data_IF_136305437802
#
_entry.id   IF_136305437802
#
_cell.length_a   1.000
_cell.length_b   1.000
_cell.length_c   1.000
_cell.angle_alpha   90.00
_cell.angle_beta   90.00
_cell.angle_gamma   90.00
#
_symmetry.space_group_name_H-M   'P 1'
#
loop_
_entity.id
_entity.type
_entity.pdbx_description
1 polymer ?
#
# COMPACT_ATOMS: atom_id res chain seq x y z
N UNK A 1 -3.45 4.36 24.18
CA UNK A 1 -3.40 3.62 23.59
C UNK A 1 -3.71 3.52 22.03
N UNK A 2 -4.59 3.58 21.77
CA UNK A 2 -5.57 3.78 20.98
C UNK A 2 -4.45 4.73 19.54
N UNK A 3 -4.35 5.74 20.54
CA UNK A 3 -3.66 6.70 19.37
C UNK A 3 -1.64 6.18 19.06
N UNK A 4 -1.60 5.89 19.90
CA UNK A 4 -0.12 5.42 19.42
C UNK A 4 -0.12 3.97 18.45
N UNK A 5 -0.83 3.15 18.27
CA UNK A 5 -0.85 2.37 17.01
C UNK A 5 -1.52 3.17 15.92
N UNK A 6 -2.04 3.82 16.03
CA UNK A 6 -2.54 4.78 14.56
C UNK A 6 -1.66 5.69 14.27
N UNK A 7 -0.76 6.42 14.86
CA UNK A 7 0.45 7.19 14.69
C UNK A 7 1.59 6.47 13.66
N UNK A 8 1.84 5.16 14.38
CA UNK A 8 2.17 4.15 14.21
C UNK A 8 2.36 3.63 12.95
N UNK A 9 1.01 3.67 12.57
CA UNK A 9 0.47 2.67 11.16
C UNK A 9 0.33 3.96 10.24
N UNK A 10 0.33 5.69 10.25
CA UNK A 10 0.04 6.46 9.94
C UNK A 10 1.92 6.76 9.37
N UNK A 11 2.93 7.14 10.32
CA UNK A 11 3.97 6.78 10.03
C UNK A 11 4.91 5.86 9.12
N UNK A 12 4.56 4.94 9.37
CA UNK A 12 5.24 2.98 8.60
C UNK A 12 4.21 3.00 7.76
N UNK A 13 3.11 2.99 7.58
CA UNK A 13 2.37 2.43 6.39
C UNK A 13 2.55 3.14 5.10
N UNK A 14 2.97 4.63 4.70
CA UNK A 14 3.77 4.75 3.31
C UNK A 14 4.91 4.18 3.44
N UNK A 15 5.64 4.19 3.32
CA UNK A 15 7.13 3.03 3.53
C UNK A 15 7.24 1.52 3.28
N UNK A 16 6.23 0.72 4.02
CA UNK A 16 5.19 -0.44 4.59
C UNK A 16 4.87 -0.66 3.16
N UNK A 17 3.85 0.11 2.79
CA UNK A 17 2.80 0.05 1.38
C UNK A 17 4.16 0.05 -0.16
N UNK A 18 4.70 1.20 -0.01
CA UNK A 18 5.35 1.16 -1.23
C UNK A 18 6.63 0.05 -1.03
N UNK A 19 7.34 -0.57 -0.26
CA UNK A 19 7.82 -1.88 0.31
C UNK A 19 7.44 -2.99 -0.38
N UNK A 20 6.03 -3.18 -0.01
CA UNK A 20 5.04 -4.19 -0.01
C UNK A 20 4.56 -4.26 -1.76
N UNK A 21 4.47 -3.59 -2.11
CA UNK A 21 3.92 -2.66 -3.80
C UNK A 21 4.83 -3.07 -4.57
N UNK A 22 6.06 -2.88 -4.41
CA UNK A 22 6.89 -3.40 -5.29
C UNK A 22 7.96 -4.61 -5.21
N UNK A 23 7.77 -5.24 -4.03
CA UNK A 23 8.49 -6.76 -3.79
C UNK A 23 7.20 -7.73 -4.43
N UNK A 24 6.07 -7.58 -3.87
CA UNK A 24 5.11 -8.78 -4.25
C UNK A 24 4.63 -8.99 -5.63
N UNK A 25 4.32 -7.96 -6.27
CA UNK A 25 3.86 -8.09 -7.91
C UNK A 25 4.93 -9.25 -8.56
N UNK A 26 6.27 -8.66 -8.76
CA UNK A 26 7.33 -9.83 -9.53
C UNK A 26 7.17 -11.06 -8.58
N UNK A 27 7.38 -11.77 -7.34
CA UNK A 27 7.26 -12.55 -6.67
C UNK A 27 5.83 -13.20 -6.97
N UNK A 28 4.88 -13.02 -7.24
CA UNK A 28 3.64 -13.75 -7.76
C UNK A 28 3.16 -14.13 -9.11
N UNK A 29 2.12 -14.66 -9.49
CA UNK A 29 1.88 -15.39 -10.55
C UNK A 29 0.37 -15.45 -10.76
N UNK A 30 -0.41 -15.08 -11.92
CA UNK A 30 -1.82 -15.65 -12.07
C UNK A 30 -2.34 -14.32 -11.41
N UNK A 31 -3.46 -15.13 -10.70
CA UNK A 31 -4.87 -14.62 -10.16
C UNK A 31 -3.86 -13.27 -9.04
N UNK A 32 -2.77 -14.10 -8.56
CA UNK A 32 -1.97 -13.18 -7.06
C UNK A 32 -1.30 -12.07 -7.48
N UNK A 33 -0.98 -12.02 -8.57
CA UNK A 33 -0.13 -10.58 -8.89
C UNK A 33 -1.08 -10.24 -9.50
N UNK A 34 -2.14 -10.18 -9.97
CA UNK A 34 -3.18 -9.46 -10.35
C UNK A 34 -3.74 -8.39 -8.97
N UNK A 35 -4.07 -9.42 -8.05
CA UNK A 35 -4.56 -9.08 -6.84
C UNK A 35 -3.16 -8.08 -5.90
N UNK A 36 -2.05 -8.38 -5.95
CA UNK A 36 -0.51 -7.60 -5.52
C UNK A 36 -0.85 -6.17 -6.28
N UNK A 37 -1.74 -6.31 -7.46
CA UNK A 37 -1.20 -4.52 -8.44
C UNK A 37 -3.17 -4.02 -7.66
N UNK A 38 -3.76 -4.50 -7.40
CA UNK A 38 -5.09 -3.41 -6.77
C UNK A 38 -4.65 -2.54 -6.29
N UNK A 39 -3.82 -2.18 -5.17
CA UNK A 39 -3.21 -0.98 -5.08
C UNK A 39 -2.86 0.06 -5.61
N UNK A 40 -2.61 -0.16 -7.08
CA UNK A 40 -2.20 0.85 -7.74
C UNK A 40 -3.19 1.58 -9.14
N UNK A 41 -4.61 1.01 -8.78
CA UNK A 41 -5.89 1.70 -9.65
C UNK A 41 -5.98 3.37 -8.49
N UNK A 42 -5.73 3.18 -7.01
CA UNK A 42 -6.25 4.65 -6.42
C UNK A 42 -4.39 5.20 -6.02
N UNK A 43 -3.36 4.22 -6.15
CA UNK A 43 -2.06 4.92 -5.97
C UNK A 43 -1.86 6.00 -6.86
N UNK A 44 -2.09 5.15 -7.92
CA UNK A 44 -1.46 6.21 -9.51
C UNK A 44 -2.35 7.53 -9.38
N UNK A 45 -3.58 7.49 -9.44
CA UNK A 45 -4.00 9.12 -9.48
C UNK A 45 -3.73 9.64 -8.69
N UNK A 46 -3.81 9.31 -7.25
CA UNK A 46 -3.33 10.15 -6.03
C UNK A 46 -1.90 10.53 -6.01
N UNK A 47 -1.18 9.48 -6.62
CA UNK A 47 -0.17 9.92 -6.93
C UNK A 47 0.24 11.26 -8.12
N UNK A 48 -0.83 11.35 -8.91
CA UNK A 48 -0.48 12.13 -9.89
C UNK A 48 -1.05 13.59 -9.51
N UNK A 49 -2.27 13.31 -8.91
CA UNK A 49 -2.35 14.73 -7.64
C UNK A 49 -1.46 15.05 -7.22
N UNK A 50 -0.73 14.28 -6.27
CA UNK A 50 0.03 14.53 -5.40
C UNK A 50 1.07 15.76 -6.05
N UNK A 51 1.83 15.31 -6.93
CA UNK A 51 2.41 15.59 -7.89
C UNK A 51 2.18 16.88 -8.50
N UNK A 52 1.24 17.35 -8.94
CA UNK A 52 0.18 18.33 -9.35
C UNK A 52 0.23 19.52 -8.16
N UNK A 53 -0.10 19.40 -7.13
CA UNK A 53 -0.64 19.50 -5.94
C UNK A 53 1.10 20.14 -5.24
N UNK A 54 1.72 19.20 -5.58
CA UNK A 54 2.98 20.30 -4.82
C UNK A 54 3.66 21.01 -6.01
N UNK A 55 3.70 20.69 -7.31
CA UNK A 55 4.13 22.31 -8.33
C UNK A 55 2.97 23.25 -8.01
N UNK A 56 2.28 23.03 -7.29
CA UNK A 56 1.23 24.68 -6.81
C UNK A 56 1.43 25.07 -5.17
N UNK A 57 2.47 24.21 -4.65
CA UNK A 57 3.00 24.65 -3.52
C UNK A 57 2.09 24.34 -2.30
N UNK A 58 1.18 23.36 -2.46
CA UNK A 58 0.03 23.13 -1.72
C UNK A 58 0.63 22.14 -0.31
N UNK A 59 0.53 23.14 0.94
CA UNK A 59 1.00 22.08 2.11
C UNK A 59 0.11 20.87 2.24
N UNK A 60 -1.33 20.63 1.82
CA UNK A 60 -1.92 19.36 1.73
C UNK A 60 -1.02 18.12 1.02
N UNK A 61 -0.17 18.32 -0.21
CA UNK A 61 -0.28 17.50 -1.18
C UNK A 61 -0.02 16.28 -0.52
N UNK A 62 0.96 15.81 0.08
CA UNK A 62 1.03 14.78 0.95
C UNK A 62 0.08 13.95 1.36
N UNK A 63 -0.88 14.57 1.53
CA UNK A 63 -2.46 13.77 2.50
C UNK A 63 -3.35 12.79 2.43
N UNK A 64 -3.35 13.24 0.83
CA UNK A 64 -4.36 12.10 0.22
C UNK A 64 -3.56 10.50 0.25
N UNK A 65 -2.38 10.69 -0.12
CA UNK A 65 -1.32 9.08 0.17
C UNK A 65 -0.76 9.01 1.31
N UNK A 66 -0.78 9.76 2.53
CA UNK A 66 -0.59 9.80 3.77
C UNK A 66 -1.89 8.96 4.64
N UNK A 67 -3.34 9.43 3.91
CA UNK A 67 -4.13 8.71 4.46
C UNK A 67 -4.22 7.12 3.79
N UNK A 68 -4.10 6.94 2.41
CA UNK A 68 -4.27 6.31 1.97
C UNK A 68 -3.30 4.61 2.10
N UNK A 69 -2.40 4.99 2.22
CA UNK A 69 -1.09 3.92 1.83
C UNK A 69 -1.21 2.87 3.43
N UNK A 70 -1.66 2.92 4.53
CA UNK A 70 -1.88 2.56 5.57
C UNK A 70 -3.05 1.36 5.09
N UNK A 71 -3.58 1.59 4.77
CA UNK A 71 -4.79 1.00 3.84
C UNK A 71 -4.65 0.02 2.99
N UNK A 72 -3.75 0.39 1.88
CA UNK A 72 -2.94 -0.17 0.88
C UNK A 72 -2.13 -1.47 1.52
N UNK A 73 -1.27 -0.75 2.72
CA UNK A 73 -0.17 -1.67 3.30
C UNK A 73 -1.11 -2.59 3.82
N UNK A 74 -2.08 -2.57 4.53
CA UNK A 74 -3.11 -4.06 5.04
C UNK A 74 -3.29 -4.68 4.38
N UNK A 75 -3.75 -4.06 2.83
CA UNK A 75 -3.91 -5.02 2.29
C UNK A 75 -3.26 -5.59 1.63
N UNK A 76 -2.02 -5.61 1.51
CA UNK A 76 -0.69 -6.04 0.48
C UNK A 76 -0.49 -7.05 1.77
N UNK A 77 -0.06 -7.04 2.76
CA UNK A 77 0.07 -7.35 4.03
C UNK A 77 -1.49 -9.03 4.29
N UNK A 78 -2.21 -8.44 4.20
CA UNK A 78 -3.56 -9.30 4.17
C UNK A 78 -3.26 -10.27 3.12
N UNK A 79 -2.65 -9.75 1.57
CA UNK A 79 -2.76 -10.91 1.19
C UNK A 79 -1.85 -11.71 0.60
N UNK A 80 -0.40 -11.26 1.35
CA UNK A 80 0.66 -12.15 1.70
C UNK A 80 0.31 -13.00 2.49
N UNK A 81 -0.15 -12.91 3.71
CA UNK A 81 -0.30 -13.69 4.53
C UNK A 81 -1.10 -14.93 3.84
N UNK A 82 -2.31 -14.27 3.40
CA UNK A 82 -3.50 -15.50 2.93
C UNK A 82 -2.52 -16.39 1.91
N UNK A 83 -2.31 -15.82 0.69
CA UNK A 83 -0.84 -16.49 0.16
C UNK A 83 0.34 -17.50 0.49
N UNK A 84 0.46 -17.17 1.61
CA UNK A 84 1.60 -18.31 2.14
C UNK A 84 0.84 -18.95 2.85
N UNK A 85 -0.55 -19.03 3.47
CA UNK A 85 -1.09 -19.72 4.23
C UNK A 85 -1.65 -21.13 3.13
N UNK A 86 -2.06 -20.70 1.73
CA UNK A 86 -2.48 -21.61 0.52
C UNK A 86 -1.47 -22.43 -0.41
N UNK A 87 0.28 -21.26 -0.05
CA UNK A 87 1.06 -22.22 -0.07
C UNK A 87 1.41 -23.31 0.53
N UNK A 88 1.29 -23.07 2.12
CA UNK A 88 1.36 -24.32 3.25
C UNK A 88 0.31 -25.51 3.06
N UNK A 89 -0.79 -25.10 3.07
CA UNK A 89 -2.21 -26.02 3.02
C UNK A 89 -2.01 -27.04 1.23
N UNK A 90 -1.00 -26.59 0.78
CA UNK A 90 -0.38 -27.18 -1.07
C UNK A 90 0.58 -28.01 -0.79
N UNK A 91 1.86 -27.74 0.24
CA UNK A 91 2.86 -28.54 0.45
C UNK A 91 2.91 -29.79 1.28
#
# INVERSE_FOLDING_TARGET
MSDTLFDILLMAGPPGYLILQAVLPPFYRGGWRKAALVPLIATVPIALWCLVAFTQESNLWPLPFLFYAPLAFAYLTALALLHGMVRLARA
#
